data_IF_715225993668
#
_entry.id   IF_715225993668
#
_cell.length_a   1.000
_cell.length_b   1.000
_cell.length_c   1.000
_cell.angle_alpha   90.00
_cell.angle_beta   90.00
_cell.angle_gamma   90.00
#
_symmetry.space_group_name_H-M   'P 1'
#
loop_
_entity.id
_entity.type
_entity.pdbx_description
1 polymer ?
#
# COMPACT_ATOMS: atom_id res chain seq x y z
N UNK A 1 -19.91 -3.95 -4.19
CA UNK A 1 -19.19 -4.95 -5.22
C UNK A 1 -17.91 -5.55 -5.00
N UNK A 2 -17.73 -6.65 -4.11
CA UNK A 2 -16.72 -6.93 -3.74
C UNK A 2 -15.56 -6.96 -5.50
N UNK A 3 -14.64 -6.49 -5.50
CA UNK A 3 -13.34 -6.02 -6.43
C UNK A 3 -13.53 -7.72 -6.35
N UNK A 4 -13.22 -8.35 -7.99
CA UNK A 4 -13.13 -9.90 -8.23
C UNK A 4 -11.44 -9.67 -8.19
N UNK A 5 -11.32 -10.49 -6.66
CA UNK A 5 -9.74 -10.55 -6.18
C UNK A 5 -8.61 -10.80 -7.11
N UNK A 6 -8.19 -10.01 -7.56
CA UNK A 6 -6.89 -10.24 -8.37
C UNK A 6 -6.13 -11.22 -8.31
N UNK A 7 -5.70 -12.22 -8.39
CA UNK A 7 -4.68 -12.64 -8.14
C UNK A 7 -3.02 -12.19 -8.97
N UNK A 8 -2.36 -12.06 -8.54
CA UNK A 8 -0.69 -10.86 -9.28
C UNK A 8 0.05 -11.87 -9.08
N UNK A 9 -0.38 -13.51 -8.80
CA UNK A 9 0.72 -14.06 -9.36
C UNK A 9 -0.35 -15.12 -10.64
N UNK A 10 -1.41 -14.69 -11.35
CA UNK A 10 -1.63 -15.55 -12.53
C UNK A 10 -0.77 -15.40 -13.85
N UNK A 11 -0.87 -16.08 -14.12
CA UNK A 11 -0.09 -16.71 -15.80
C UNK A 11 -0.15 -15.40 -16.90
N UNK A 12 0.83 -14.98 -17.29
CA UNK A 12 0.96 -14.26 -18.32
C UNK A 12 2.58 -14.28 -19.36
N UNK A 13 1.57 -14.12 -20.72
CA UNK A 13 2.67 -14.03 -21.91
C UNK A 13 3.72 -13.25 -21.48
N UNK A 14 5.02 -13.40 -21.86
CA UNK A 14 5.82 -12.59 -21.56
C UNK A 14 5.91 -11.29 -22.57
N UNK A 15 6.37 -10.04 -21.60
CA UNK A 15 6.14 -8.60 -22.13
C UNK A 15 4.43 -8.49 -21.77
N UNK A 16 3.56 -9.00 -21.73
CA UNK A 16 2.04 -8.38 -21.88
C UNK A 16 1.38 -8.87 -20.42
N UNK A 17 0.40 -8.51 -19.76
CA UNK A 17 -0.59 -8.68 -19.09
C UNK A 17 -1.95 -8.40 -19.53
N UNK A 18 -2.91 -9.18 -19.51
CA UNK A 18 -4.59 -8.98 -19.35
C UNK A 18 -5.27 -9.43 -17.85
N UNK A 19 -6.15 -8.76 -17.48
CA UNK A 19 -7.16 -8.68 -16.44
C UNK A 19 -8.36 -7.60 -16.83
N UNK A 20 -9.44 -8.21 -16.62
CA UNK A 20 -10.47 -7.09 -15.57
C UNK A 20 -11.01 -6.00 -16.84
N UNK A 21 -10.84 -6.66 -18.52
CA UNK A 21 -10.54 -5.23 -19.13
C UNK A 21 -9.80 -4.79 -19.54
N UNK A 22 -8.41 -4.58 -19.05
CA UNK A 22 -7.10 -3.92 -19.01
C UNK A 22 -6.09 -4.69 -19.17
N UNK A 23 -5.42 -4.34 -20.37
CA UNK A 23 -4.22 -5.04 -20.90
C UNK A 23 -3.12 -4.08 -20.78
N UNK A 24 -2.25 -4.97 -20.67
CA UNK A 24 -0.69 -3.76 -20.13
C UNK A 24 0.33 -4.57 -20.86
N UNK A 25 1.12 -3.87 -22.19
CA UNK A 25 2.29 -4.41 -22.99
C UNK A 25 3.36 -3.40 -22.63
N UNK A 26 4.69 -3.81 -22.46
CA UNK A 26 5.81 -3.33 -22.61
C UNK A 26 6.24 -3.51 -24.12
N UNK A 27 6.52 -2.20 -24.46
CA UNK A 27 7.64 -1.89 -25.57
C UNK A 27 8.55 -2.05 -25.88
N UNK A 28 9.29 -2.69 -26.61
CA UNK A 28 10.68 -2.87 -27.05
C UNK A 28 11.12 -1.37 -28.31
N UNK A 29 11.72 -0.64 -28.36
CA UNK A 29 11.66 0.58 -28.62
C UNK A 29 11.50 1.67 -29.36
N UNK A 30 11.40 2.32 -29.68
CA UNK A 30 10.85 4.06 -29.88
C UNK A 30 9.18 4.46 -30.09
N UNK A 31 8.58 5.18 -28.95
CA UNK A 31 7.03 4.94 -29.45
C UNK A 31 6.64 5.05 -30.51
N UNK A 32 5.33 4.90 -31.62
CA UNK A 32 5.08 5.05 -32.58
C UNK A 32 3.71 5.71 -32.41
N UNK A 33 2.95 6.46 -32.25
CA UNK A 33 1.90 6.94 -32.49
C UNK A 33 0.51 6.42 -33.38
N UNK A 34 -0.09 6.26 -32.30
CA UNK A 34 -1.68 5.32 -33.36
C UNK A 34 -2.36 6.15 -33.48
N UNK A 35 -2.77 6.16 -34.62
CA UNK A 35 -3.59 7.67 -35.63
C UNK A 35 -4.78 7.00 -35.46
N UNK A 36 -5.20 6.44 -34.56
CA UNK A 36 -7.13 6.18 -35.45
C UNK A 36 -7.72 5.46 -33.96
N UNK A 37 -7.50 5.87 -32.79
CA UNK A 37 -8.79 6.23 -31.46
C UNK A 37 -7.86 7.28 -30.29
N UNK A 38 -9.01 7.06 -29.66
CA UNK A 38 -8.84 8.54 -28.31
C UNK A 38 -7.49 7.77 -27.61
N UNK A 39 -6.62 8.04 -28.24
CA UNK A 39 -5.06 7.68 -27.15
C UNK A 39 -4.80 8.91 -26.59
N UNK A 40 -4.51 8.56 -25.41
CA UNK A 40 -2.96 9.89 -24.91
C UNK A 40 -2.20 8.70 -24.69
N UNK A 41 -0.40 9.98 -25.17
CA UNK A 41 0.24 9.16 -24.68
C UNK A 41 1.41 9.83 -23.90
N UNK A 42 1.98 9.83 -23.14
CA UNK A 42 3.22 10.33 -22.31
C UNK A 42 4.22 9.85 -23.04
N UNK A 43 5.55 10.52 -22.24
CA UNK A 43 6.79 10.21 -22.82
C UNK A 43 6.88 8.63 -22.43
N UNK A 44 6.16 8.18 -21.38
CA UNK A 44 6.30 6.75 -20.66
C UNK A 44 5.17 6.02 -21.02
N UNK A 45 4.15 6.61 -21.39
CA UNK A 45 3.00 5.76 -21.40
C UNK A 45 2.33 5.80 -22.48
N UNK A 46 1.45 4.83 -23.36
CA UNK A 46 0.25 4.90 -24.11
C UNK A 46 -0.68 4.28 -23.76
N UNK A 47 -1.95 5.11 -23.98
CA UNK A 47 -3.74 4.46 -23.23
C UNK A 47 -4.14 4.43 -24.33
N UNK A 48 -4.73 3.62 -25.00
CA UNK A 48 -6.25 3.02 -25.78
C UNK A 48 -7.33 3.24 -25.13
N UNK A 49 -8.19 3.62 -24.74
CA UNK A 49 -9.44 3.29 -24.41
C UNK A 49 -10.86 3.28 -25.46
N UNK A 50 -11.07 1.93 -25.74
CA UNK A 50 -12.54 1.43 -26.29
C UNK A 50 -13.29 1.50 -25.78
N UNK A 51 -14.57 1.56 -25.21
CA UNK A 51 -15.70 1.64 -24.48
C UNK A 51 -14.94 0.81 -22.62
N UNK A 52 -15.37 -0.15 -22.46
CA UNK A 52 -14.97 -0.60 -21.35
C UNK A 52 -13.28 -1.22 -21.41
N UNK A 53 -13.01 -1.42 -22.23
CA UNK A 53 -11.26 -2.22 -22.73
C UNK A 53 -10.35 -0.75 -22.41
N UNK A 54 -9.54 -1.11 -21.77
CA UNK A 54 -8.36 -0.09 -21.56
C UNK A 54 -7.00 -1.06 -22.01
N UNK A 55 -6.18 -0.66 -23.13
CA UNK A 55 -4.86 -1.08 -23.30
C UNK A 55 -3.86 0.38 -23.04
N UNK A 56 -2.46 -0.28 -22.08
CA UNK A 56 -1.72 0.97 -21.72
C UNK A 56 -0.31 -0.12 -22.15
N UNK A 57 0.45 0.51 -22.99
CA UNK A 57 1.95 0.43 -23.36
C UNK A 57 2.92 1.67 -22.76
N UNK A 58 4.00 0.66 -21.92
CA UNK A 58 4.97 0.97 -21.46
C UNK A 58 6.26 1.16 -21.84
N UNK A 59 7.41 1.45 -21.77
CA UNK A 59 9.15 1.25 -21.71
C UNK A 59 9.71 1.17 -20.33
N UNK A 60 8.79 0.31 -19.66
CA UNK A 60 9.71 0.38 -18.07
C UNK A 60 10.42 -0.51 -18.01
N UNK A 61 11.93 -0.03 -17.12
CA UNK A 61 12.91 -1.20 -17.34
C UNK A 61 13.15 -1.66 -15.77
N UNK A 62 13.12 -3.22 -15.90
CA UNK A 62 13.39 -4.21 -14.76
C UNK A 62 14.08 -3.16 -13.75
N UNK A 63 14.57 -2.38 -13.46
CA UNK A 63 15.52 -1.36 -12.17
C UNK A 63 14.68 -0.36 -12.04
N UNK A 64 13.38 0.27 -12.62
CA UNK A 64 12.49 1.28 -12.46
C UNK A 64 11.15 0.79 -11.75
N UNK A 65 11.25 -0.36 -11.57
CA UNK A 65 9.93 -1.37 -10.80
C UNK A 65 10.24 -1.29 -9.34
N UNK A 66 9.04 -0.24 -8.79
CA UNK A 66 9.42 0.09 -7.16
C UNK A 66 8.21 0.97 -6.91
N UNK A 67 8.13 1.10 -5.89
CA UNK A 67 6.87 1.78 -5.51
C UNK A 67 6.37 3.07 -5.91
N UNK A 68 7.41 3.95 -6.33
CA UNK A 68 7.70 4.56 -7.34
C UNK A 68 6.67 4.72 -8.51
N UNK A 69 6.01 3.51 -8.64
CA UNK A 69 5.32 3.73 -9.93
C UNK A 69 4.02 4.01 -9.60
N UNK A 70 3.91 4.21 -8.79
CA UNK A 70 2.76 4.79 -7.45
C UNK A 70 2.72 6.39 -8.54
N UNK A 71 3.63 6.80 -7.56
CA UNK A 71 3.65 8.54 -8.27
C UNK A 71 3.66 8.31 -9.87
N UNK A 72 4.29 7.70 -10.43
CA UNK A 72 4.64 7.53 -11.63
C UNK A 72 3.14 7.84 -12.74
N UNK A 73 2.26 6.93 -12.54
CA UNK A 73 0.59 5.92 -12.74
C UNK A 73 0.30 7.60 -12.39
N UNK A 74 0.06 7.97 -11.25
CA UNK A 74 -0.80 8.90 -10.76
C UNK A 74 -0.46 10.44 -11.55
N UNK A 75 0.70 10.57 -11.94
CA UNK A 75 0.93 12.45 -12.53
C UNK A 75 1.00 11.73 -14.12
N UNK A 76 1.06 10.69 -14.93
CA UNK A 76 0.72 10.25 -16.33
C UNK A 76 -0.55 9.59 -16.53
N UNK A 77 -1.28 8.97 -15.70
CA UNK A 77 -1.83 8.42 -16.04
C UNK A 77 -3.34 9.06 -15.38
N UNK A 78 -3.54 9.34 -13.93
CA UNK A 78 -4.62 9.73 -12.96
C UNK A 78 -4.89 11.11 -13.33
N UNK A 79 -3.90 11.79 -13.25
CA UNK A 79 -3.89 13.28 -13.18
C UNK A 79 -4.22 14.04 -14.48
N UNK A 80 -4.05 13.27 -15.70
CA UNK A 80 -4.64 13.38 -16.93
C UNK A 80 -6.15 12.78 -17.09
N UNK A 81 -6.64 12.12 -16.38
CA UNK A 81 -7.93 11.55 -16.55
C UNK A 81 -8.06 10.48 -17.43
N UNK A 82 -6.77 9.67 -17.47
CA UNK A 82 -6.89 8.89 -18.27
C UNK A 82 -7.27 7.47 -17.65
N UNK A 83 -6.65 7.09 -16.43
CA UNK A 83 -7.56 6.38 -15.07
C UNK A 83 -8.81 6.75 -14.40
N UNK A 84 -9.29 5.82 -13.90
CA UNK A 84 -10.78 5.98 -13.41
C UNK A 84 -10.85 5.50 -11.96
N UNK A 85 -10.60 5.80 -11.66
CA UNK A 85 -10.95 5.50 -9.63
C UNK A 85 -9.76 4.69 -9.34
N UNK A 86 -9.95 3.58 -8.16
CA UNK A 86 -8.93 2.65 -7.59
C UNK A 86 -8.55 1.46 -8.94
N UNK A 87 -10.03 1.00 -9.51
CA UNK A 87 -9.82 -0.44 -9.77
C UNK A 87 -8.91 -0.78 -10.89
N UNK A 88 -9.21 0.60 -11.79
CA UNK A 88 -8.28 0.87 -13.04
C UNK A 88 -6.58 1.31 -12.74
N UNK A 89 -6.76 1.93 -12.06
CA UNK A 89 -5.12 2.39 -11.20
C UNK A 89 -4.86 0.96 -10.86
N UNK A 90 -4.85 0.18 -9.89
CA UNK A 90 -4.85 -1.23 -9.38
C UNK A 90 -3.94 -2.17 -10.18
N UNK A 91 -5.01 -2.52 -11.71
CA UNK A 91 -5.21 -3.18 -12.71
C UNK A 91 -3.88 -2.92 -13.33
N UNK A 92 -3.83 -1.46 -13.68
CA UNK A 92 -2.91 -0.99 -14.66
C UNK A 92 -1.15 -0.90 -13.92
N UNK A 93 -1.11 -0.77 -12.38
CA UNK A 93 -0.43 -0.88 -11.24
C UNK A 93 0.58 -2.43 -12.08
N UNK A 94 -0.19 -3.41 -11.51
CA UNK A 94 -0.33 -4.86 -11.63
C UNK A 94 0.57 -5.38 -13.00
N UNK A 95 -0.87 -5.03 -13.84
CA UNK A 95 -0.26 -5.22 -15.34
C UNK A 95 1.69 -4.51 -15.71
N UNK A 96 1.56 -3.22 -15.09
CA UNK A 96 3.28 -2.89 -15.26
C UNK A 96 4.03 -3.81 -14.64
N UNK A 97 3.98 -3.98 -13.40
CA UNK A 97 5.17 -5.18 -12.74
C UNK A 97 4.93 -6.41 -13.73
N UNK A 98 3.98 -6.97 -13.97
CA UNK A 98 3.82 -8.46 -14.45
C UNK A 98 3.88 -8.10 -16.03
N UNK A 99 4.36 -6.93 -16.62
CA UNK A 99 4.74 -7.11 -18.07
C UNK A 99 6.08 -6.81 -18.08
N UNK A 100 6.96 -6.10 -17.20
CA UNK A 100 7.86 -5.44 -17.16
C UNK A 100 9.17 -6.04 -17.10
N UNK A 101 9.38 -7.55 -16.05
CA UNK A 101 9.53 -8.44 -15.81
C UNK A 101 8.78 -9.79 -16.09
N UNK A 102 9.41 -10.87 -16.85
CA UNK A 102 8.85 -12.44 -16.81
C UNK A 102 8.49 -13.50 -15.56
N UNK A 103 7.88 -13.88 -15.76
CA UNK A 103 7.57 -14.80 -14.50
C UNK A 103 6.67 -14.28 -13.20
N UNK A 104 5.65 -14.89 -12.85
CA UNK A 104 5.26 -14.33 -11.68
C UNK A 104 5.80 -13.75 -10.52
N UNK A 105 6.06 -14.50 -9.38
CA UNK A 105 7.07 -14.18 -8.51
C UNK A 105 7.67 -13.69 -9.02
N UNK A 106 9.17 -14.00 -9.98
CA UNK A 106 10.11 -12.81 -10.48
C UNK A 106 9.89 -11.46 -10.67
N UNK A 107 8.94 -11.43 -10.82
CA UNK A 107 8.33 -9.68 -11.17
C UNK A 107 8.08 -9.46 -10.24
N UNK A 108 7.46 -9.29 -9.05
CA UNK A 108 7.40 -8.81 -8.11
C UNK A 108 8.32 -8.84 -6.92
N UNK A 109 9.57 -10.21 -7.33
CA UNK A 109 10.67 -9.73 -6.27
C UNK A 109 11.63 -8.80 -6.80
N UNK A 110 11.51 -8.56 -8.25
CA UNK A 110 12.43 -7.29 -8.91
C UNK A 110 11.61 -5.93 -8.12
N UNK A 111 10.37 -6.01 -8.26
CA UNK A 111 9.46 -4.54 -7.15
C UNK A 111 9.95 -4.22 -6.09
N UNK A 112 9.83 -5.82 -5.24
CA UNK A 112 9.80 -5.47 -3.37
C UNK A 112 11.55 -5.53 -3.60
N UNK A 113 12.37 -5.87 -3.88
CA UNK A 113 13.84 -5.67 -3.73
C UNK A 113 13.94 -3.90 -4.61
N UNK A 114 13.98 -3.92 -5.34
CA UNK A 114 13.91 -1.91 -5.72
C UNK A 114 13.29 -1.16 -4.85
N UNK A 115 12.14 -1.37 -4.64
CA UNK A 115 11.28 -0.87 -3.43
C UNK A 115 12.02 -0.67 -1.82
N UNK A 116 12.39 -1.89 -1.38
CA UNK A 116 13.17 -2.09 -0.34
C UNK A 116 14.06 -1.47 -0.11
N UNK A 117 15.09 -1.18 -1.58
CA UNK A 117 16.64 -0.60 -1.46
C UNK A 117 16.25 1.08 -1.70
N UNK A 118 15.25 1.47 -2.31
CA UNK A 118 15.09 3.01 -2.17
C UNK A 118 14.55 3.72 -1.11
N UNK A 119 13.80 2.46 -0.28
CA UNK A 119 12.87 3.12 1.54
C UNK A 119 14.46 2.70 2.37
N UNK A 120 15.39 1.80 1.98
CA UNK A 120 16.51 1.86 3.19
C UNK A 120 17.67 2.52 2.46
N UNK A 121 18.08 3.08 1.59
CA UNK A 121 18.65 4.58 1.15
C UNK A 121 17.70 5.76 1.26
N UNK A 122 16.89 5.75 1.78
CA UNK A 122 15.74 7.30 2.16
C UNK A 122 15.62 7.91 0.54
N UNK A 123 15.37 7.32 -0.47
CA UNK A 123 15.58 7.78 -1.51
C UNK A 123 14.00 7.77 -2.19
N UNK A 124 12.89 6.81 -1.32
CA UNK A 124 11.69 6.73 -1.46
C UNK A 124 11.05 7.51 -1.04
N UNK A 125 9.60 7.99 -1.73
CA UNK A 125 8.50 8.82 -0.81
C UNK A 125 8.11 8.95 0.91
N UNK A 126 8.22 7.61 1.25
CA UNK A 126 7.83 7.07 1.92
C UNK A 126 8.57 6.71 3.65
N UNK A 127 10.09 6.91 3.11
CA UNK A 127 11.24 6.29 3.66
C UNK A 127 11.64 7.34 4.67
N UNK A 128 10.99 8.51 5.02
CA UNK A 128 10.71 9.27 6.17
C UNK A 128 9.55 8.84 6.81
N UNK A 129 8.65 8.04 6.92
CA UNK A 129 7.17 7.90 7.10
C UNK A 129 7.93 6.68 8.06
N UNK A 130 8.45 5.34 7.02
CA UNK A 130 9.18 4.60 7.60
C UNK A 130 10.19 4.40 8.53
N UNK A 131 10.88 5.27 8.33
CA UNK A 131 11.56 6.05 9.67
C UNK A 131 11.12 5.94 10.77
N UNK A 132 10.13 7.16 10.93
CA UNK A 132 9.16 7.60 12.21
C UNK A 132 8.43 6.60 12.56
N UNK A 133 8.04 5.58 12.19
CA UNK A 133 6.92 4.51 12.46
C UNK A 133 7.94 3.70 13.00
N UNK A 134 9.24 3.19 12.52
CA UNK A 134 10.16 2.41 13.36
C UNK A 134 10.74 3.19 14.57
N UNK A 135 11.37 4.40 14.53
CA UNK A 135 11.21 5.31 15.79
C UNK A 135 9.93 5.13 17.02
N UNK A 136 9.40 4.49 16.33
CA UNK A 136 8.05 4.37 17.51
C UNK A 136 7.71 3.15 18.16
N UNK A 137 8.06 2.27 17.29
CA UNK A 137 8.02 0.72 17.72
C UNK A 137 8.43 0.92 19.12
N UNK A 138 7.79 0.02 20.30
CA UNK A 138 8.43 -0.37 21.49
C UNK A 138 8.33 -1.83 21.49
N UNK A 139 9.45 -2.89 21.84
CA UNK A 139 9.05 -4.18 22.36
C UNK A 139 9.55 -4.62 20.78
N UNK A 140 9.43 -6.01 21.39
CA UNK A 140 9.97 -7.24 20.16
C UNK A 140 8.71 -7.40 19.02
N UNK A 141 7.67 -8.14 19.29
CA UNK A 141 6.06 -7.73 19.08
C UNK A 141 5.29 -6.74 18.08
N UNK A 142 5.60 -6.88 16.84
CA UNK A 142 4.61 -5.70 16.09
C UNK A 142 3.30 -6.69 15.27
N UNK A 143 2.43 -5.88 15.18
CA UNK A 143 1.17 -6.39 14.66
C UNK A 143 1.44 -5.09 13.79
N UNK A 144 0.98 -5.24 12.07
CA UNK A 144 0.64 -4.20 11.22
C UNK A 144 -0.64 -4.40 10.37
N UNK A 145 -1.52 -3.37 10.95
CA UNK A 145 -2.82 -3.28 10.08
C UNK A 145 -2.87 -2.56 8.51
N UNK A 146 -4.02 -3.46 7.55
CA UNK A 146 -3.28 -2.65 6.39
C UNK A 146 -2.21 -2.55 5.75
N UNK A 147 -1.29 -3.75 5.68
CA UNK A 147 -0.16 -3.68 5.70
C UNK A 147 -0.09 -3.80 3.38
N UNK A 148 -0.94 -3.99 3.29
CA UNK A 148 -0.65 -3.86 1.43
C UNK A 148 0.37 -4.55 0.87
N UNK A 149 1.51 -3.97 0.37
CA UNK A 149 2.49 -4.74 0.23
C UNK A 149 3.71 -5.19 1.39
N UNK A 150 3.35 -4.76 2.33
CA UNK A 150 4.10 -5.05 3.54
C UNK A 150 5.55 -4.82 3.67
N UNK A 151 5.73 -3.46 2.96
CA UNK A 151 7.14 -3.18 2.99
C UNK A 151 7.87 -2.97 4.32
N UNK A 152 7.09 -2.22 5.12
CA UNK A 152 7.09 -1.82 6.81
C UNK A 152 7.53 -3.16 7.47
N UNK A 153 6.55 -3.76 7.61
CA UNK A 153 6.76 -5.50 7.82
C UNK A 153 8.12 -5.78 7.33
N UNK A 154 8.44 -5.85 6.00
CA UNK A 154 9.68 -6.52 5.66
C UNK A 154 10.73 -5.63 6.36
N UNK A 155 11.07 -4.09 6.65
CA UNK A 155 12.12 -3.47 6.87
C UNK A 155 11.77 -4.20 8.74
N UNK A 156 10.75 -4.17 9.18
CA UNK A 156 11.14 -4.57 10.53
C UNK A 156 11.40 -5.99 11.32
N UNK A 157 11.01 -6.76 9.96
CA UNK A 157 11.40 -8.38 10.22
C UNK A 157 13.24 -7.99 10.62
N UNK A 158 13.52 -7.73 8.94
CA UNK A 158 15.17 -7.33 9.03
C UNK A 158 16.02 -6.74 10.04
N UNK A 159 15.35 -6.06 10.91
CA UNK A 159 15.62 -5.77 12.16
C UNK A 159 15.14 -6.28 13.35
N UNK A 160 15.33 -7.64 13.49
CA UNK A 160 14.77 -8.52 13.77
C UNK A 160 13.60 -8.52 14.57
N UNK A 161 12.74 -8.05 14.96
CA UNK A 161 11.34 -7.89 14.96
C UNK A 161 10.53 -8.91 14.67
N UNK A 162 9.68 -9.70 15.34
CA UNK A 162 8.54 -10.92 15.94
C UNK A 162 6.87 -10.21 15.14
N UNK A 163 7.09 -10.16 13.16
CA UNK A 163 6.25 -8.94 13.13
C UNK A 163 5.25 -10.20 12.02
N UNK A 164 3.88 -9.99 12.59
CA UNK A 164 2.67 -10.02 12.04
C UNK A 164 1.96 -9.30 10.98
N UNK A 165 1.83 -9.45 9.92
CA UNK A 165 1.13 -7.92 8.35
C UNK A 165 0.22 -8.70 8.29
N UNK A 166 -1.16 -7.64 8.57
CA UNK A 166 -2.36 -8.22 8.10
C UNK A 166 -2.83 -7.48 7.23
N UNK A 167 -4.11 -7.74 6.30
CA UNK A 167 -4.43 -7.13 5.31
C UNK A 167 -6.37 -7.92 4.80
N UNK A 168 -7.07 -6.80 4.41
CA UNK A 168 -8.31 -7.52 3.85
C UNK A 168 -8.08 -8.10 2.62
N UNK A 169 -6.88 -8.19 1.80
CA UNK A 169 -6.71 -9.15 0.63
C UNK A 169 -5.67 -10.26 0.67
N UNK A 170 -6.17 -11.78 0.46
CA UNK A 170 -5.82 -12.78 0.73
C UNK A 170 -4.65 -13.02 0.01
N UNK A 171 -5.00 -12.21 -1.35
CA UNK A 171 -4.26 -12.25 -2.19
C UNK A 171 -2.86 -11.48 -2.23
N UNK A 172 -3.17 -10.51 -1.54
CA UNK A 172 -2.04 -9.45 -0.90
C UNK A 172 -0.47 -10.46 -0.29
N UNK A 173 -1.30 -10.69 0.85
CA UNK A 173 -1.30 -11.74 2.30
C UNK A 173 -0.29 -12.68 1.59
N UNK A 174 -0.92 -13.92 0.56
CA UNK A 174 -0.44 -14.65 -0.05
C UNK A 174 0.74 -14.26 -0.99
N UNK A 175 1.02 -13.20 -1.31
CA UNK A 175 2.01 -12.64 -2.29
C UNK A 175 3.23 -12.29 -1.51
N UNK A 176 2.96 -11.64 0.22
CA UNK A 176 3.53 -11.18 0.93
C UNK A 176 4.82 -12.13 1.54
N UNK A 177 3.83 -13.60 2.03
CA UNK A 177 4.41 -14.98 2.43
C UNK A 177 5.44 -15.25 1.61
N UNK A 178 4.58 -15.52 0.13
CA UNK A 178 5.69 -15.70 -0.67
C UNK A 178 7.14 -15.10 -0.65
N UNK A 179 7.27 -13.56 -0.90
CA UNK A 179 7.86 -13.17 -0.86
C UNK A 179 8.86 -12.69 0.09
N UNK A 180 8.43 -12.36 1.24
CA UNK A 180 9.30 -12.72 2.39
C UNK A 180 10.01 -13.76 2.54
N UNK A 181 9.83 -15.15 2.23
CA UNK A 181 10.60 -15.72 2.60
C UNK A 181 11.76 -16.09 1.63
N UNK A 182 11.32 -15.33 -0.04
CA UNK A 182 12.44 -15.58 -1.06
C UNK A 182 13.35 -14.26 -0.65
N UNK A 183 13.24 -13.31 0.40
CA UNK A 183 13.46 -12.52 0.73
C UNK A 183 14.67 -12.32 2.03
N UNK A 184 14.56 -13.79 2.69
CA UNK A 184 15.01 -13.74 4.19
C UNK A 184 14.29 -13.06 5.03
N UNK A 185 13.30 -12.24 5.11
CA UNK A 185 13.02 -11.46 6.11
C UNK A 185 11.31 -12.13 6.45
N UNK A 186 11.89 -13.13 7.48
CA UNK A 186 10.42 -13.86 8.03
C UNK A 186 9.48 -12.55 8.52
N UNK A 187 8.10 -12.87 7.69
CA UNK A 187 6.80 -11.72 8.11
C UNK A 187 5.73 -12.85 7.92
N UNK A 188 5.23 -13.27 9.85
CA UNK A 188 4.14 -14.05 9.63
C UNK A 188 2.80 -12.74 9.12
N UNK A 189 1.78 -13.40 7.87
CA UNK A 189 0.96 -12.76 7.17
C UNK A 189 -0.83 -13.29 7.54
N UNK A 190 -1.22 -12.65 8.03
CA UNK A 190 -2.96 -12.97 8.34
C UNK A 190 -3.80 -12.38 7.12
N UNK A 191 -4.37 -12.82 6.62
CA UNK A 191 -5.75 -12.13 5.87
C UNK A 191 -7.34 -12.22 6.81
N UNK A 192 -7.58 -10.62 7.11
CA UNK A 192 -8.55 -10.66 7.94
C UNK A 192 -8.99 -9.06 7.81
N UNK A 193 -10.41 -8.59 8.23
CA UNK A 193 -10.71 -7.21 8.86
C UNK A 193 -9.89 -6.66 9.91
N UNK A 194 -8.96 -5.98 9.48
CA UNK A 194 -8.76 -4.61 10.69
C UNK A 194 -10.05 -4.38 11.81
N UNK A 195 -11.16 -4.28 11.99
CA UNK A 195 -11.62 -4.17 12.73
C UNK A 195 -11.82 -5.04 13.79
N UNK A 196 -11.66 -6.41 13.57
CA UNK A 196 -11.94 -7.96 14.15
C UNK A 196 -10.98 -8.79 13.88
N UNK A 197 -9.56 -8.78 14.02
CA UNK A 197 -8.54 -9.72 14.06
C UNK A 197 -8.90 -10.08 15.10
N UNK A 198 -8.64 -11.46 14.54
CA UNK A 198 -8.86 -13.30 15.38
C UNK A 198 -7.77 -13.60 16.16
N UNK A 199 -7.52 -12.92 17.67
CA UNK A 199 -6.04 -12.69 18.20
C UNK A 199 -6.48 -12.22 19.29
N UNK A 200 -5.91 -12.83 20.57
CA UNK A 200 -6.04 -12.41 21.95
C UNK A 200 -5.83 -10.99 22.54
N UNK A 201 -6.22 -10.51 23.04
CA UNK A 201 -5.65 -9.29 23.59
C UNK A 201 -4.30 -9.21 23.99
N UNK A 202 -3.78 -8.00 23.50
CA UNK A 202 -2.39 -7.83 23.94
C UNK A 202 -1.62 -8.50 23.15
N UNK A 203 -1.77 -9.26 21.65
CA UNK A 203 -1.17 -10.17 21.31
C UNK A 203 0.41 -9.50 21.05
N UNK A 204 0.08 -7.88 20.29
CA UNK A 204 1.39 -7.30 20.30
C UNK A 204 1.95 -6.40 21.31
N UNK A 205 3.48 -5.84 21.09
CA UNK A 205 4.01 -4.54 22.23
C UNK A 205 3.54 -3.30 21.53
N UNK A 206 3.90 -3.54 19.81
CA UNK A 206 3.21 -2.32 19.11
C UNK A 206 2.43 -2.46 18.30
N UNK A 207 1.24 -2.15 18.03
CA UNK A 207 0.16 -2.16 16.75
C UNK A 207 0.79 -1.05 15.58
N UNK A 208 0.53 -0.98 14.35
CA UNK A 208 0.44 0.42 13.16
C UNK A 208 -0.26 0.30 12.51
N UNK A 209 -0.82 1.17 12.20
CA UNK A 209 -1.53 1.22 11.16
C UNK A 209 -0.92 2.34 10.72
N UNK A 210 -0.48 2.28 9.55
CA UNK A 210 0.09 3.37 8.29
C UNK A 210 -0.55 3.36 7.13
N UNK A 211 -1.41 4.60 7.02
CA UNK A 211 -2.06 4.75 6.11
C UNK A 211 -3.16 3.95 5.92
N UNK A 212 -3.56 3.73 6.47
CA UNK A 212 -4.62 2.54 6.45
C UNK A 212 -6.04 3.87 6.78
N UNK A 213 -6.23 4.59 8.12
CA UNK A 213 -7.36 4.68 8.54
C UNK A 213 -8.24 5.73 7.11
N UNK A 214 -7.14 6.81 6.64
CA UNK A 214 -8.46 7.62 5.22
C UNK A 214 -8.62 6.58 4.55
N UNK A 215 -8.78 5.57 4.14
CA UNK A 215 -9.61 4.26 3.13
C UNK A 215 -11.01 3.61 3.81
N UNK A 216 -10.73 4.28 5.12
CA UNK A 216 -12.22 3.85 6.16
C UNK A 216 -13.23 4.68 6.30
N UNK A 217 -14.61 4.14 6.19
CA UNK A 217 -15.36 4.88 6.60
C UNK A 217 -15.62 5.40 8.47
N UNK A 218 -15.83 6.55 8.74
CA UNK A 218 -16.19 6.69 10.07
C UNK A 218 -15.95 5.63 11.09
N UNK A 219 -17.00 5.09 10.67
CA UNK A 219 -18.06 3.78 11.54
C UNK A 219 -16.57 2.50 11.98
N UNK A 220 -15.76 2.15 10.96
CA UNK A 220 -14.43 1.49 10.67
C UNK A 220 -13.66 1.79 11.05
N UNK A 221 -13.08 3.03 10.64
CA UNK A 221 -12.17 4.17 11.55
C UNK A 221 -12.26 3.79 13.05
N UNK A 222 -13.28 4.26 13.93
CA UNK A 222 -13.03 4.25 14.96
C UNK A 222 -13.11 2.63 15.47
N UNK A 223 -13.51 1.20 14.56
CA UNK A 223 -12.98 0.44 15.15
C UNK A 223 -11.99 -0.24 15.06
N UNK A 224 -11.28 -0.13 13.82
CA UNK A 224 -9.92 -0.31 13.74
C UNK A 224 -8.84 0.03 14.74
N UNK A 225 -9.19 1.33 15.43
CA UNK A 225 -8.49 1.68 15.99
C UNK A 225 -8.75 1.03 17.27
N UNK A 226 -9.97 1.04 18.19
CA UNK A 226 -10.29 0.14 19.17
C UNK A 226 -9.69 -1.05 19.26
N UNK A 227 -9.90 -1.70 17.78
CA UNK A 227 -9.27 -2.83 17.50
C UNK A 227 -7.74 -2.94 17.76
N UNK A 228 -6.66 -1.93 17.40
CA UNK A 228 -5.33 -1.73 17.84
C UNK A 228 -4.90 -1.95 18.78
N UNK A 229 -5.72 -0.97 19.82
CA UNK A 229 -5.85 -0.84 21.25
C UNK A 229 -5.40 -1.90 22.02
N UNK A 230 -6.60 -3.00 21.50
CA UNK A 230 -6.71 -4.10 22.28
C UNK A 230 -5.26 -5.46 21.92
N UNK A 231 -5.09 -4.96 20.69
CA UNK A 231 -4.09 -5.89 20.12
C UNK A 231 -2.98 -5.42 20.52
N UNK A 232 -2.78 -4.23 21.33
CA UNK A 232 -1.44 -3.42 21.91
C UNK A 232 -1.28 -3.43 23.23
N UNK A 233 0.05 -3.87 23.46
CA UNK A 233 0.26 -4.37 24.86
C UNK A 233 0.84 -2.79 25.30
N UNK A 234 1.92 -2.00 24.82
CA UNK A 234 2.33 -0.80 24.90
C UNK A 234 1.98 0.21 24.07
N UNK A 235 1.68 0.06 22.57
CA UNK A 235 1.57 1.64 21.98
C UNK A 235 1.35 0.76 20.82
N UNK A 236 0.18 2.13 19.65
CA UNK A 236 -0.78 1.88 19.03
C UNK A 236 0.39 2.98 17.60
N UNK A 237 0.34 2.97 17.02
CA UNK A 237 1.17 4.05 15.90
C UNK A 237 0.41 4.03 14.63
N UNK A 238 -0.17 5.13 14.59
CA UNK A 238 -0.74 5.75 12.99
C UNK A 238 -0.48 7.22 12.42
N UNK A 239 -0.04 7.20 11.10
CA UNK A 239 0.02 7.72 10.02
C UNK A 239 -0.94 7.83 9.20
N UNK A 240 -1.34 9.29 8.96
CA UNK A 240 -2.06 9.48 7.19
C UNK A 240 -1.58 10.20 7.16
N UNK A 241 -1.78 10.42 5.54
CA UNK A 241 -1.48 11.88 4.83
C UNK A 241 -2.21 12.77 5.10
N UNK A 242 -1.92 14.26 5.01
CA UNK A 242 -2.28 15.20 4.65
C UNK A 242 -2.65 16.05 2.69
N UNK A 243 -3.79 15.67 2.89
CA UNK A 243 -3.94 16.08 1.78
C UNK A 243 -5.33 17.08 1.25
N UNK A 244 -5.57 17.72 0.58
CA UNK A 244 -6.52 18.84 0.34
C UNK A 244 -7.66 18.32 0.18
N UNK A 245 -7.76 16.83 -0.85
CA UNK A 245 -8.85 16.44 -0.99
C UNK A 245 -8.33 14.78 -0.50
N UNK A 246 -9.60 13.96 -0.19
CA UNK A 246 -9.14 12.77 -0.83
C UNK A 246 -8.81 12.40 -2.40
N UNK A 247 -7.65 11.04 -2.52
CA UNK A 247 -7.44 10.52 -4.21
C UNK A 247 -8.63 9.26 -4.35
N UNK A 248 -8.89 9.29 -4.96
CA UNK A 248 -10.01 8.25 -4.74
C UNK A 248 -9.06 7.43 -6.11
N UNK A 249 -7.66 7.45 -6.83
CA UNK A 249 -7.59 6.48 -7.52
C UNK A 249 -6.50 5.97 -5.74
N UNK A 250 -6.32 5.92 -4.84
CA UNK A 250 -5.76 5.34 -3.48
C UNK A 250 -6.56 4.67 -3.02
N UNK A 251 -8.13 4.72 -3.41
CA UNK A 251 -9.23 4.66 -2.45
C UNK A 251 -9.31 5.45 -1.29
N UNK A 252 -8.78 6.28 -1.04
CA UNK A 252 -9.26 7.41 0.35
C UNK A 252 -10.33 7.98 0.22
N UNK A 253 -11.17 7.65 1.16
CA UNK A 253 -12.32 8.10 1.49
C UNK A 253 -12.45 9.84 2.78
N UNK A 254 -11.23 9.83 2.90
CA UNK A 254 -11.39 11.02 4.49
C UNK A 254 -9.87 11.27 4.27
N UNK A 255 -10.34 12.38 4.73
CA UNK A 255 -9.41 13.71 4.79
C UNK A 255 -8.94 13.86 6.14
N UNK A 256 -7.40 14.12 6.53
CA UNK A 256 -7.00 14.47 7.61
C UNK A 256 -5.94 15.69 7.71
N UNK A 257 -6.51 16.27 9.02
CA UNK A 257 -5.67 17.05 9.58
C UNK A 257 -5.17 17.49 10.89
N UNK A 258 -4.00 18.00 11.48
CA UNK A 258 -3.78 17.80 12.88
C UNK A 258 -5.14 17.75 13.79
N UNK A 259 -6.09 18.64 13.69
CA UNK A 259 -7.14 19.30 14.31
C UNK A 259 -8.15 18.05 14.39
N UNK A 260 -8.23 17.32 13.07
CA UNK A 260 -8.95 15.85 13.41
C UNK A 260 -8.05 15.12 14.49
N UNK A 261 -6.80 14.57 13.76
CA UNK A 261 -6.04 13.71 14.53
C UNK A 261 -6.50 13.82 16.34
N UNK A 262 -6.65 15.57 16.69
CA UNK A 262 -6.44 15.79 18.14
C UNK A 262 -7.70 14.97 18.40
N UNK A 263 -8.40 15.58 17.94
CA UNK A 263 -10.11 15.46 18.45
C UNK A 263 -10.07 13.57 18.73
N UNK A 264 -9.81 12.87 17.87
CA UNK A 264 -9.54 11.40 18.03
C UNK A 264 -9.04 11.16 18.97
N UNK A 265 -7.15 11.58 19.44
CA UNK A 265 -6.45 11.30 20.68
C UNK A 265 -7.63 11.46 21.52
N UNK A 266 -8.21 12.77 21.90
CA UNK A 266 -9.31 13.24 23.26
C UNK A 266 -10.44 11.90 23.32
N UNK A 267 -10.90 11.93 22.16
CA UNK A 267 -12.31 10.77 21.84
C UNK A 267 -11.89 9.26 22.25
N UNK A 268 -10.58 9.14 21.99
CA UNK A 268 -9.75 7.74 22.20
C UNK A 268 -9.36 7.56 24.10
N UNK A 269 -8.99 8.56 24.33
CA UNK A 269 -8.56 9.08 26.22
C UNK A 269 -9.77 8.43 27.02
N UNK A 270 -10.70 9.87 26.15
CA UNK A 270 -12.13 9.65 26.66
C UNK A 270 -12.81 8.37 27.01
N UNK A 271 -12.64 7.52 25.96
CA UNK A 271 -13.02 6.12 25.85
C UNK A 271 -12.26 5.25 26.67
N UNK A 272 -10.80 5.15 26.63
CA UNK A 272 -10.16 3.58 27.11
C UNK A 272 -9.37 4.69 28.24
N UNK A 273 -9.69 3.54 29.44
CA UNK A 273 -8.80 4.20 30.85
C UNK A 273 -7.28 4.20 30.75
N UNK A 274 -6.56 5.01 31.21
CA UNK A 274 -5.00 4.39 30.98
C UNK A 274 -3.98 4.47 29.74
N UNK A 275 -4.86 4.97 29.00
CA UNK A 275 -3.93 5.61 27.83
C UNK A 275 -3.57 6.94 27.67
N UNK A 276 -2.46 7.14 27.00
CA UNK A 276 -2.08 8.59 26.36
C UNK A 276 -1.73 8.71 25.25
N UNK A 277 -2.24 10.33 24.76
CA UNK A 277 -1.88 10.31 23.15
C UNK A 277 -1.10 11.56 22.64
N UNK A 278 -0.38 11.14 21.63
CA UNK A 278 0.17 12.66 21.33
C UNK A 278 -0.13 12.56 19.71
N UNK A 279 -0.36 13.42 19.24
CA UNK A 279 -0.76 14.00 18.04
C UNK A 279 0.51 15.09 17.43
N UNK A 280 0.94 14.22 16.63
CA UNK A 280 1.79 15.94 15.90
C UNK A 280 1.70 15.53 13.94
N UNK A 281 2.70 16.29 13.17
CA UNK A 281 3.08 16.26 11.80
C UNK A 281 4.37 16.07 11.23
N UNK A 282 4.35 15.37 10.53
CA UNK A 282 5.86 15.10 9.94
C UNK A 282 5.60 13.96 8.61
N UNK A 283 6.02 14.79 7.70
CA UNK A 283 5.60 14.16 6.27
C UNK A 283 3.99 13.44 6.40
N UNK A 284 3.18 14.18 7.04
CA UNK A 284 1.76 13.38 7.28
C UNK A 284 1.30 13.79 8.58
N UNK A 285 0.26 13.54 9.05
CA UNK A 285 -0.14 13.00 11.01
C UNK A 285 -0.15 11.99 11.22
N UNK A 286 0.14 11.90 12.62
CA UNK A 286 0.86 10.69 13.48
C UNK A 286 -0.09 11.15 14.39
N UNK A 287 -0.96 9.79 14.97
CA UNK A 287 -1.20 9.71 16.29
C UNK A 287 -0.85 8.35 17.05
N UNK A 288 0.18 8.83 18.36
CA UNK A 288 0.23 7.69 18.83
C UNK A 288 -0.29 7.45 20.08
N UNK A 289 -0.39 6.27 20.65
CA UNK A 289 -1.26 5.99 21.55
C UNK A 289 -0.31 4.89 22.41
N UNK A 290 -0.02 5.45 24.15
CA UNK A 290 0.65 4.75 25.01
C UNK A 290 -0.50 4.31 25.69
N UNK A 291 -0.23 2.90 26.16
CA UNK A 291 -0.45 2.19 27.29
C UNK A 291 0.12 2.39 28.52
#
# INVERSE_FOLDING_TARGET
MQAALLDPLAPCPRGRWSGHGVQVTRRHGPHRPHPAVATVCTPRFCVHRRGAWLTVEHDLTPGELSDALTLLLTEHLVDTGVLRGQSEFELVFTGVVRSTVDGGLSSWLRFYRNSLAALEHGDAAFAPIHAEAAAQVRGPRLIDLGSCFGFFPLRMAALGHDVLATDLSPSAMGLLDRVSTRLCRPVATLACDATDVVLPDGSADTVTALHLIEHLPTDALHAVLDEALRLARRRVVVAVPFEEQPRDCYGHVQRFDLLRLQRLADELTGRHAGITAHTYAFHGGWLVLDR
#
